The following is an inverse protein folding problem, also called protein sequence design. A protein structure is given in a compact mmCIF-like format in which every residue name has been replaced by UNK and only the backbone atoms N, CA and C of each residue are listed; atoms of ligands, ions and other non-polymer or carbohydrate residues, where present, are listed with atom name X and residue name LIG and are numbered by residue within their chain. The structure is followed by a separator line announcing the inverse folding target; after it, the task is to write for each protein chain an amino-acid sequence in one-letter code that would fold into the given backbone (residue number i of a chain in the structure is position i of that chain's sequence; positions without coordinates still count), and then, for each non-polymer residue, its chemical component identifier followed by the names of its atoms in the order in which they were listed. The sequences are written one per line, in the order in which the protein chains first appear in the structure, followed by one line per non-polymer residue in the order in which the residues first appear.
data_IF_750165002942
#
_entry.id   IF_750165002942
#
_cell.length_a   1.000
_cell.length_b   1.000
_cell.length_c   1.000
_cell.angle_alpha   90.00
_cell.angle_beta   90.00
_cell.angle_gamma   90.00
#
_symmetry.space_group_name_H-M   'P 1'
#
loop_
_entity.id
_entity.type
_entity.pdbx_description
1 polymer ?
#
# COMPACT_ATOMS: atom_id res chain seq x y z
N UNK A 1 -13.62 23.27 -1.12
CA UNK A 1 -13.86 22.18 -0.70
C UNK A 1 -12.82 21.61 0.25
N UNK A 2 -13.23 20.66 1.88
CA UNK A 2 -12.05 19.95 2.55
C UNK A 2 -12.22 19.00 1.76
N UNK A 3 -10.74 18.52 1.35
CA UNK A 3 -10.66 16.76 0.94
C UNK A 3 -10.44 15.80 1.65
N UNK A 4 -11.44 14.85 1.67
CA UNK A 4 -11.63 13.54 2.90
C UNK A 4 -11.06 12.75 2.09
N UNK A 5 -10.45 12.23 3.37
CA UNK A 5 -9.05 11.41 3.29
C UNK A 5 -9.41 10.33 4.10
N UNK A 6 -9.14 8.93 3.36
CA UNK A 6 -9.77 7.44 3.94
C UNK A 6 -8.55 6.87 4.16
N UNK A 7 -7.90 6.88 5.05
CA UNK A 7 -6.63 5.41 5.15
C UNK A 7 -7.25 3.98 4.68
N UNK A 8 -6.66 3.22 4.16
CA UNK A 8 -6.95 2.13 3.66
C UNK A 8 -5.64 1.51 4.10
N UNK A 9 -5.94 -0.05 4.96
CA UNK A 9 -4.86 -0.91 5.73
C UNK A 9 -5.29 -2.19 5.50
N UNK A 10 -4.55 -2.71 4.08
CA UNK A 10 -4.53 -4.16 4.58
C UNK A 10 -3.60 -5.26 4.87
N UNK A 11 -4.61 -5.70 5.40
CA UNK A 11 -4.32 -6.83 6.60
C UNK A 11 -4.09 -8.40 6.13
N UNK A 12 -3.20 -9.15 6.36
CA UNK A 12 -3.97 -10.80 6.57
C UNK A 12 -2.83 -11.21 7.73
N UNK A 13 -3.37 -11.97 8.65
CA UNK A 13 -2.71 -12.56 9.55
C UNK A 13 -1.66 -11.37 10.38
N UNK A 14 -2.09 -10.35 11.07
CA UNK A 14 -1.55 -9.15 11.52
C UNK A 14 -2.16 -8.89 13.21
N UNK A 15 -2.56 -9.55 13.34
CA UNK A 15 -3.47 -9.70 15.01
C UNK A 15 -2.28 -8.27 16.03
N UNK A 16 -0.53 -8.96 15.58
CA UNK A 16 0.39 -8.32 16.37
C UNK A 16 1.18 -7.46 16.59
N UNK A 17 0.72 -6.64 15.07
CA UNK A 17 1.39 -5.44 14.50
C UNK A 17 0.20 -4.26 14.19
N UNK A 18 -1.12 -4.71 13.82
CA UNK A 18 -1.83 -3.60 13.27
C UNK A 18 -2.06 -2.84 14.09
N UNK A 19 -2.23 -2.91 15.76
CA UNK A 19 -2.54 -1.76 17.04
C UNK A 19 -1.76 -0.96 16.71
N UNK A 20 0.00 -1.20 16.43
CA UNK A 20 0.92 -0.24 16.66
C UNK A 20 0.69 0.60 15.16
N UNK A 21 0.68 -0.03 14.06
CA UNK A 21 0.12 1.36 13.29
C UNK A 21 -1.40 2.10 13.43
N UNK A 22 -2.74 1.34 13.56
CA UNK A 22 -3.90 2.25 14.00
C UNK A 22 -3.86 3.27 15.05
N UNK A 23 -2.72 2.85 16.14
CA UNK A 23 -2.31 3.99 17.13
C UNK A 23 -1.65 5.30 16.70
N UNK A 24 -1.35 5.38 15.78
CA UNK A 24 -0.47 6.45 15.04
C UNK A 24 -1.74 7.11 14.06
N UNK A 25 -2.28 6.65 13.28
CA UNK A 25 -3.07 6.78 12.44
C UNK A 25 -4.19 7.43 12.78
N UNK A 26 -5.05 7.10 13.75
CA UNK A 26 -5.97 7.79 14.73
C UNK A 26 -5.49 8.77 15.10
N UNK A 27 -4.52 9.22 15.74
CA UNK A 27 -3.55 10.75 15.95
C UNK A 27 -3.51 12.11 14.91
N UNK A 28 -3.73 11.36 13.68
CA UNK A 28 -3.21 11.98 12.41
C UNK A 28 -4.87 12.64 12.39
N UNK A 29 -4.96 14.14 12.24
CA UNK A 29 -6.38 15.26 12.10
C UNK A 29 -6.35 14.79 10.71
N UNK A 30 -5.29 14.92 9.74
CA UNK A 30 -5.48 14.76 8.79
C UNK A 30 -6.30 13.64 8.24
N UNK A 31 -6.70 12.62 8.84
CA UNK A 31 -7.09 11.17 8.86
C UNK A 31 -8.57 11.16 8.76
N UNK A 32 -9.93 11.09 8.14
CA UNK A 32 -11.35 11.34 8.12
C UNK A 32 -11.88 10.23 8.79
N UNK A 33 -11.02 9.12 7.48
CA UNK A 33 -11.84 7.37 8.08
C UNK A 33 -10.42 6.90 7.69
N UNK A 34 -10.37 5.78 8.81
CA UNK A 34 -9.44 4.34 9.06
C UNK A 34 -10.36 3.15 8.47
N UNK A 35 -10.23 2.24 7.35
CA UNK A 35 -10.46 0.75 7.33
C UNK A 35 -9.55 -0.42 7.51
N UNK A 36 -9.43 -0.97 8.19
CA UNK A 36 -8.72 -1.73 7.86
C UNK A 36 -9.30 -2.90 6.97
N UNK A 37 -8.81 -3.65 6.08
CA UNK A 37 -9.03 -4.85 5.37
C UNK A 37 -8.63 -5.59 5.24
N UNK A 38 -9.45 -6.65 6.09
CA UNK A 38 -9.04 -7.83 6.53
C UNK A 38 -9.28 -8.78 5.35
N UNK A 39 -7.98 -9.37 4.59
CA UNK A 39 -8.24 -10.42 3.69
C UNK A 39 -8.30 -11.37 4.02
N UNK A 40 -9.30 -12.08 4.76
CA UNK A 40 -9.64 -13.40 5.54
C UNK A 40 -8.68 -14.00 6.51
N UNK A 41 -8.12 -13.42 7.17
CA UNK A 41 -7.16 -13.72 8.11
C UNK A 41 -7.75 -14.94 9.09
N UNK A 42 -7.06 -15.37 9.84
CA UNK A 42 -7.09 -16.67 10.36
C UNK A 42 -7.09 -16.86 11.64
N UNK A 43 -6.31 -15.45 11.97
CA UNK A 43 -5.92 -14.86 13.84
C UNK A 43 -6.88 -13.61 14.21
N UNK A 44 -6.64 -12.78 15.20
CA UNK A 44 -7.59 -12.03 15.76
C UNK A 44 -7.31 -10.78 14.95
N UNK A 45 -7.20 -10.88 13.97
CA UNK A 45 -6.61 -9.69 13.35
C UNK A 45 -8.03 -8.48 13.31
N UNK A 46 -9.05 -8.65 12.71
CA UNK A 46 -10.04 -7.80 12.53
C UNK A 46 -10.49 -7.64 13.77
N UNK A 47 -10.55 -8.33 15.19
CA UNK A 47 -10.99 -8.32 16.36
C UNK A 47 -9.85 -7.46 16.99
N UNK A 48 -8.62 -7.36 16.61
CA UNK A 48 -7.63 -6.08 17.33
C UNK A 48 -7.75 -4.89 16.66
N UNK A 49 -8.52 -4.78 15.18
CA UNK A 49 -8.58 -3.27 14.54
C UNK A 49 -10.09 -3.06 15.26
N UNK A 50 -11.10 -4.13 14.83
CA UNK A 50 -12.69 -3.45 15.86
C UNK A 50 -12.18 -2.45 17.16
N UNK A 51 -11.10 -3.40 17.97
CA UNK A 51 -11.32 -3.14 19.28
C UNK A 51 -10.31 -1.65 19.41
N UNK A 52 -9.59 -1.50 18.61
CA UNK A 52 -8.78 -0.02 18.21
C UNK A 52 -10.13 1.19 17.60
N UNK A 53 -11.11 0.56 17.64
CA UNK A 53 -12.39 1.27 17.31
C UNK A 53 -12.30 2.22 16.17
N UNK A 54 -11.83 1.29 14.70
CA UNK A 54 -12.05 1.33 13.71
C UNK A 54 -12.35 0.69 12.65
N UNK A 55 -12.69 1.00 11.45
CA UNK A 55 -13.85 -0.02 10.51
C UNK A 55 -13.06 -0.76 9.74
N UNK A 56 -13.73 -2.39 9.50
CA UNK A 56 -13.02 -3.38 9.09
C UNK A 56 -13.85 -3.77 8.27
N UNK A 57 -13.55 -4.14 6.80
CA UNK A 57 -14.14 -4.98 5.84
C UNK A 57 -13.48 -6.45 5.96
N UNK A 58 -14.13 -7.00 6.26
CA UNK A 58 -13.61 -8.24 5.37
C UNK A 58 -14.04 -9.61 4.71
N UNK A 59 -13.15 -9.79 4.31
CA UNK A 59 -12.76 -10.88 3.20
C UNK A 59 -13.42 -12.38 3.26
N UNK A 60 -14.37 -13.04 2.93
CA UNK A 60 -14.33 -14.40 3.20
C UNK A 60 -13.13 -15.25 3.17
N UNK A 61 -12.40 -15.11 1.94
CA UNK A 61 -10.71 -15.60 2.07
C UNK A 61 -9.66 -14.62 1.28
N UNK A 62 -8.41 -15.00 1.28
CA UNK A 62 -7.73 -14.52 1.08
C UNK A 62 -7.33 -14.15 -0.31
N UNK A 63 -7.73 -13.04 -1.04
CA UNK A 63 -7.35 -12.38 -2.52
C UNK A 63 -6.16 -11.74 -3.09
N UNK A 64 -5.48 -11.27 -1.57
CA UNK A 64 -4.19 -10.48 -1.86
C UNK A 64 -4.21 -8.89 -1.41
N UNK A 65 -3.46 -8.50 -0.96
CA UNK A 65 -3.17 -6.93 -1.08
C UNK A 65 -3.88 -6.21 -1.90
N UNK A 66 -3.59 -6.02 -3.20
CA UNK A 66 -4.44 -5.70 -4.52
C UNK A 66 -5.88 -5.61 -4.52
N UNK A 67 -6.35 -6.85 -4.11
CA UNK A 67 -8.04 -7.02 -4.36
C UNK A 67 -8.47 -6.02 -3.03
N UNK A 68 -8.01 -6.35 -1.74
CA UNK A 68 -8.03 -6.10 -0.46
C UNK A 68 -8.06 -3.74 -0.77
N UNK A 69 -6.87 -3.92 -1.30
CA UNK A 69 -7.08 -2.20 -1.53
C UNK A 69 -8.30 -1.40 -2.55
N UNK A 70 -8.76 -2.19 -3.93
CA UNK A 70 -9.32 -2.20 -4.35
C UNK A 70 -11.00 -2.29 -4.22
N UNK A 71 -11.15 -3.56 -3.23
CA UNK A 71 -12.61 -4.01 -2.46
C UNK A 71 -12.59 -2.21 -1.27
N UNK A 72 -11.55 -2.49 -0.77
CA UNK A 72 -11.62 -1.02 0.21
C UNK A 72 -11.84 0.13 -0.53
N UNK A 73 -11.24 0.63 -1.97
CA UNK A 73 -12.10 1.83 -2.64
C UNK A 73 -13.54 2.12 -3.02
N UNK A 74 -13.63 0.73 -2.96
CA UNK A 74 -15.32 0.78 -3.47
C UNK A 74 -16.24 0.58 -2.58
N UNK A 75 -15.70 0.18 -1.51
CA UNK A 75 -16.73 1.12 -0.77
C UNK A 75 -16.32 1.29 0.59
N UNK A 76 -15.94 2.66 0.17
CA UNK A 76 -15.48 4.16 1.38
C UNK A 76 -15.37 5.08 0.21
N UNK A 77 -15.84 6.45 1.03
CA UNK A 77 -15.71 7.69 0.33
C UNK A 77 -14.72 8.54 0.65
N UNK A 78 -14.10 9.01 -0.20
CA UNK A 78 -13.12 10.09 0.47
C UNK A 78 -12.12 10.27 -0.92
N UNK A 79 -12.19 12.15 -1.02
CA UNK A 79 -11.12 12.47 -2.51
C UNK A 79 -9.62 11.98 -2.35
N UNK A 80 -9.25 11.22 -1.42
CA UNK A 80 -7.73 11.23 -1.19
C UNK A 80 -7.95 9.45 -0.26
N UNK A 81 -6.68 8.54 -0.94
CA UNK A 81 -7.18 7.40 -0.54
C UNK A 81 -5.64 6.89 0.22
N UNK A 82 -5.24 7.37 1.33
CA UNK A 82 -4.12 7.07 2.41
C UNK A 82 -4.22 5.12 2.19
N UNK A 83 -2.66 4.61 1.44
CA UNK A 83 -2.63 3.19 1.71
C UNK A 83 -1.71 2.92 2.68
N UNK A 84 -1.61 2.30 3.80
CA UNK A 84 -0.31 1.86 4.54
C UNK A 84 -0.21 0.23 4.66
N UNK A 85 0.71 0.05 4.97
CA UNK A 85 0.77 -1.47 5.70
C UNK A 85 0.86 -1.75 6.95
N UNK A 86 0.09 -2.89 7.25
CA UNK A 86 -0.23 -3.47 8.79
C UNK A 86 0.61 -3.62 9.45
N UNK A 87 2.30 -3.83 9.27
CA UNK A 87 3.25 -3.99 9.53
C UNK A 87 4.46 -3.16 10.12
N UNK A 88 4.09 -1.80 9.77
CA UNK A 88 4.68 -0.93 9.94
C UNK A 88 5.37 -0.66 11.43
N UNK A 89 6.68 -0.75 11.36
CA UNK A 89 7.52 0.20 12.68
C UNK A 89 8.00 1.40 12.26
N UNK A 90 7.90 1.64 14.41
CA UNK A 90 8.47 3.50 13.97
C UNK A 90 7.70 4.44 12.97
N UNK A 91 6.50 4.17 12.70
CA UNK A 91 5.57 5.18 11.92
C UNK A 91 5.43 6.18 13.05
N UNK A 92 5.26 7.58 12.85
CA UNK A 92 4.65 8.38 13.45
C UNK A 92 3.79 9.09 12.53
N UNK A 93 3.08 10.21 13.11
CA UNK A 93 1.85 10.96 13.07
C UNK A 93 2.40 12.08 11.49
N UNK A 94 3.67 12.10 11.78
CA UNK A 94 4.47 13.29 11.24
C UNK A 94 4.52 12.46 9.48
N UNK A 95 4.43 11.25 9.56
CA UNK A 95 5.32 10.52 8.04
C UNK A 95 3.56 10.46 7.39
N UNK A 96 3.05 9.98 8.03
CA UNK A 96 1.47 10.02 7.39
C UNK A 96 0.88 11.38 7.25
N UNK A 97 1.17 12.82 8.12
CA UNK A 97 1.22 13.57 7.50
C UNK A 97 1.77 14.45 5.88
N UNK A 98 2.55 14.04 5.98
CA UNK A 98 3.91 13.87 4.91
C UNK A 98 2.94 13.41 3.75
N UNK A 99 2.83 12.19 3.70
CA UNK A 99 1.97 11.17 2.77
C UNK A 99 0.60 12.27 2.09
N UNK A 100 -0.15 12.79 3.40
CA UNK A 100 -1.17 13.55 2.73
C UNK A 100 -1.09 14.95 2.05
N UNK A 101 -0.78 15.92 2.85
CA UNK A 101 -0.29 17.20 2.95
C UNK A 101 -0.19 17.71 1.59
N UNK A 102 0.42 17.45 0.37
CA UNK A 102 0.36 17.32 -0.62
C UNK A 102 -0.43 16.83 -1.77
N UNK A 103 -1.30 15.98 -1.36
CA UNK A 103 -2.23 15.69 -2.11
C UNK A 103 -3.47 16.78 -1.52
N UNK A 104 -3.29 17.52 -0.19
CA UNK A 104 -4.35 18.14 -0.04
C UNK A 104 -4.20 19.43 -0.56
N UNK A 105 -2.84 20.03 -0.64
CA UNK A 105 -2.50 21.02 -1.17
C UNK A 105 -2.50 21.33 -2.73
N UNK A 106 -3.11 20.32 -3.23
CA UNK A 106 -2.69 20.09 -4.70
C UNK A 106 -1.33 20.03 -5.41
N UNK A 107 -0.33 19.96 -4.92
CA UNK A 107 0.72 19.65 -5.33
C UNK A 107 1.18 18.24 -6.11
N UNK A 108 0.37 17.37 -5.65
CA UNK A 108 0.88 15.87 -5.70
C UNK A 108 -0.95 15.15 -6.69
N UNK A 109 -0.55 14.33 -7.49
CA UNK A 109 -1.73 13.45 -7.54
C UNK A 109 -1.57 11.88 -6.90
N UNK A 110 -0.33 11.67 -6.47
CA UNK A 110 0.46 10.38 -5.78
C UNK A 110 1.53 10.86 -5.31
N UNK A 111 1.46 10.19 -3.62
CA UNK A 111 2.60 10.57 -2.86
C UNK A 111 3.31 9.30 -2.86
N UNK A 112 4.63 8.16 -2.37
CA UNK A 112 5.00 7.55 -2.40
C UNK A 112 6.04 7.62 -1.28
N UNK A 113 5.70 7.09 -0.32
CA UNK A 113 6.85 6.81 0.70
C UNK A 113 7.96 5.99 0.55
N UNK A 114 8.98 6.30 0.76
CA UNK A 114 10.72 5.56 0.41
C UNK A 114 11.05 5.40 1.74
N UNK A 115 11.56 4.23 2.58
CA UNK A 115 12.12 4.33 3.58
C UNK A 115 13.90 4.84 2.94
N UNK A 116 14.38 5.34 4.21
CA UNK A 116 15.60 5.83 4.51
C UNK A 116 16.43 4.95 4.96
N UNK A 117 16.35 4.29 5.73
CA UNK A 117 17.07 3.05 6.72
C UNK A 117 16.85 1.85 5.90
N UNK A 118 17.44 1.48 5.36
CA UNK A 118 17.95 0.15 5.26
C UNK A 118 18.77 -0.04 3.94
N UNK A 119 19.53 -1.35 4.28
CA UNK A 119 21.20 -1.59 3.92
C UNK A 119 20.51 -2.08 2.63
N UNK A 120 20.27 -1.39 1.41
CA UNK A 120 20.57 -1.62 -0.09
C UNK A 120 21.20 -0.44 -0.70
N UNK A 121 22.74 -0.94 -0.50
CA UNK A 121 23.56 -0.20 -1.54
C UNK A 121 24.50 -0.76 -2.67
N UNK A 122 23.24 -0.59 -3.11
CA UNK A 122 23.18 -0.48 -5.01
C UNK A 122 22.33 -0.29 -5.71
N UNK A 123 22.63 0.64 -6.66
CA UNK A 123 22.03 1.74 -7.73
C UNK A 123 20.37 0.75 -8.42
N UNK A 124 20.74 -0.27 -8.37
CA UNK A 124 19.46 -0.98 -8.58
C UNK A 124 18.09 -1.42 -7.80
N UNK A 125 18.80 -1.33 -6.50
CA UNK A 125 17.53 -1.19 -5.46
C UNK A 125 16.90 0.38 -5.16
N UNK A 126 17.83 1.43 -5.77
CA UNK A 126 17.48 2.67 -5.60
C UNK A 126 16.21 2.67 -6.48
N UNK A 127 16.55 2.43 -7.67
CA UNK A 127 15.66 2.48 -9.17
C UNK A 127 14.55 1.27 -8.65
N UNK A 128 14.25 0.34 -7.90
CA UNK A 128 12.98 -0.36 -7.93
C UNK A 128 12.43 0.01 -6.85
N UNK A 129 12.88 0.36 -5.55
CA UNK A 129 12.45 0.91 -4.00
C UNK A 129 11.00 1.61 -4.00
N UNK A 130 11.05 3.00 -5.23
CA UNK A 130 9.98 3.40 -5.66
C UNK A 130 8.68 2.33 -6.23
N UNK A 131 8.94 1.47 -6.76
CA UNK A 131 8.12 0.92 -7.16
C UNK A 131 7.58 -0.36 -6.02
N UNK A 132 7.76 -0.13 -4.99
CA UNK A 132 7.86 -1.85 -3.51
C UNK A 132 7.15 -0.29 -2.64
N UNK A 133 7.15 0.08 -2.49
CA UNK A 133 6.66 0.99 -1.18
C UNK A 133 5.10 1.26 -1.19
N UNK A 134 4.38 0.39 -0.09
CA UNK A 134 3.09 0.23 -0.07
C UNK A 134 2.30 1.31 0.51
N UNK A 135 3.27 2.14 0.97
CA UNK A 135 3.01 3.44 1.94
C UNK A 135 2.93 4.51 1.12
N UNK A 136 1.21 5.30 0.59
CA UNK A 136 1.15 5.87 -0.39
C UNK A 136 -0.23 6.66 -0.58
N UNK A 137 0.02 7.99 -0.42
CA UNK A 137 -1.10 8.77 -1.11
C UNK A 137 -1.68 8.87 -2.19
N UNK A 138 -3.01 8.88 -2.98
CA UNK A 138 -3.55 9.28 -4.10
C UNK A 138 -4.64 9.43 -3.98
N UNK A 139 -5.22 10.38 -5.09
CA UNK A 139 -6.36 11.02 -5.72
C UNK A 139 -7.03 9.75 -5.75
N UNK A 140 -8.29 9.87 -5.26
CA UNK A 140 -9.54 8.61 -5.55
C UNK A 140 -9.61 8.31 -7.00
N UNK A 141 -9.64 9.81 -7.79
CA UNK A 141 -9.87 9.40 -9.09
C UNK A 141 -9.01 8.40 -10.01
N UNK A 142 -7.72 8.78 -9.65
CA UNK A 142 -6.73 7.65 -10.05
C UNK A 142 -7.06 6.39 -10.01
N UNK A 143 -7.77 5.73 -8.67
CA UNK A 143 -8.25 4.59 -9.10
C UNK A 143 -9.63 4.35 -9.57
N UNK A 144 -10.17 5.01 -10.07
CA UNK A 144 -12.01 5.22 -10.51
C UNK A 144 -11.00 4.67 -12.20
N UNK A 145 -10.09 5.57 -12.66
CA UNK A 145 -9.94 5.47 -13.87
C UNK A 145 -9.37 4.29 -14.17
N UNK A 146 -8.48 3.68 -13.03
CA UNK A 146 -7.86 2.18 -13.42
C UNK A 146 -9.18 1.19 -13.09
N UNK A 147 -10.03 1.56 -12.60
CA UNK A 147 -11.22 0.43 -12.52
C UNK A 147 -11.84 0.49 -13.69
N UNK A 148 -12.58 1.90 -14.39
CA UNK A 148 -12.97 1.99 -15.36
C UNK A 148 -12.27 1.38 -16.81
N UNK A 149 -11.14 0.96 -16.84
CA UNK A 149 -10.32 1.10 -17.70
C UNK A 149 -9.91 -0.41 -18.23
N UNK A 150 -10.19 -1.16 -16.38
CA UNK A 150 -9.97 -3.04 -16.41
C UNK A 150 -10.10 -3.57 -14.68
N UNK A 151 -11.66 -3.72 -15.52
CA UNK A 151 -12.39 -4.48 -13.77
C UNK A 151 -11.48 -5.74 -13.42
N UNK A 152 -10.79 -6.23 -14.47
CA UNK A 152 -10.11 -7.94 -14.19
C UNK A 152 -9.03 -7.46 -13.06
N UNK A 153 -8.26 -6.54 -13.05
CA UNK A 153 -7.08 -5.74 -12.44
C UNK A 153 -7.03 -6.15 -10.89
N UNK A 154 -8.19 -6.41 -10.22
CA UNK A 154 -8.70 -7.01 -8.99
C UNK A 154 -7.94 -8.24 -8.56
N UNK A 155 -8.35 -9.20 -9.80
CA UNK A 155 -7.87 -10.51 -9.81
C UNK A 155 -6.63 -11.27 -10.30
N UNK A 156 -5.79 -10.08 -11.18
CA UNK A 156 -4.40 -10.14 -11.79
C UNK A 156 -3.33 -10.59 -10.66
N UNK A 157 -3.49 -10.44 -9.63
CA UNK A 157 -2.22 -10.77 -8.21
C UNK A 157 -1.07 -10.06 -8.53
N UNK A 158 -1.03 -9.20 -9.57
CA UNK A 158 0.13 -8.14 -9.53
C UNK A 158 0.25 -6.95 -8.19
N UNK A 159 1.26 -6.74 -8.28
CA UNK A 159 1.61 -5.72 -6.78
C UNK A 159 0.64 -4.34 -7.19
N UNK A 160 -0.18 -4.01 -6.45
CA UNK A 160 -0.96 -2.71 -6.41
C UNK A 160 0.35 -1.45 -6.73
N UNK A 161 1.01 -1.45 -5.82
CA UNK A 161 2.23 -0.96 -6.15
C UNK A 161 2.43 -0.35 -7.65
N UNK A 162 3.11 -1.65 -8.43
CA UNK A 162 3.06 -1.97 -9.74
C UNK A 162 2.09 -0.84 -10.80
N UNK A 163 1.06 -1.17 -10.24
CA UNK A 163 -0.50 -1.16 -11.36
C UNK A 163 -0.25 0.50 -11.20
N UNK A 164 -0.11 1.35 -9.78
CA UNK A 164 -0.25 2.51 -9.70
C UNK A 164 0.87 3.18 -10.27
N UNK A 165 2.39 2.64 -9.87
CA UNK A 165 3.11 3.50 -10.70
C UNK A 165 3.03 3.09 -12.28
N UNK A 166 3.17 2.43 -12.67
CA UNK A 166 3.07 2.18 -14.38
C UNK A 166 2.12 3.09 -14.50
N UNK A 167 0.51 3.09 -13.86
CA UNK A 167 -0.82 4.00 -14.35
C UNK A 167 0.02 5.85 -14.32
N UNK A 168 0.46 5.76 -13.12
CA UNK A 168 1.08 7.26 -13.19
C UNK A 168 2.11 7.87 -14.24
N UNK A 169 2.93 6.92 -14.40
CA UNK A 169 4.17 6.71 -16.01
C UNK A 169 2.85 7.15 -16.80
N UNK A 170 2.54 6.46 -17.20
CA UNK A 170 1.36 6.20 -18.62
C UNK A 170 1.28 7.56 -19.07
N UNK A 171 0.56 8.05 -17.53
CA UNK A 171 -0.25 9.06 -17.84
C UNK A 171 0.06 10.62 -17.02
N UNK A 172 1.45 10.51 -16.95
CA UNK A 172 2.53 11.64 -16.41
C UNK A 172 1.56 12.35 -14.91
N UNK A 173 1.52 11.26 -14.19
CA UNK A 173 0.61 12.11 -12.85
C UNK A 173 1.72 13.15 -12.12
N UNK A 174 1.43 13.96 -11.58
CA UNK A 174 2.04 14.59 -10.67
C UNK A 174 2.63 13.73 -8.81
N UNK A 175 3.85 12.97 -9.54
CA UNK A 175 4.06 12.24 -8.28
C UNK A 175 5.40 12.54 -7.37
N UNK A 176 4.81 12.75 -5.83
CA UNK A 176 5.66 13.30 -5.11
C UNK A 176 6.51 11.92 -4.24
N UNK A 177 7.70 11.89 -4.42
CA UNK A 177 8.35 10.94 -2.81
C UNK A 177 8.45 11.58 -1.63
N UNK A 178 8.41 10.84 -0.55
CA UNK A 178 7.69 11.34 1.15
C UNK A 178 9.11 10.86 1.88
N UNK A 179 10.26 10.71 1.97
CA UNK A 179 11.30 9.70 2.75
C UNK A 179 10.37 9.38 4.25
N UNK A 180 11.05 8.42 4.61
CA UNK A 180 10.24 8.25 5.75
C UNK A 180 11.69 7.30 6.43
N UNK A 181 12.29 8.10 6.96
CA UNK A 181 13.90 7.81 7.68
C UNK A 181 13.62 6.64 8.58
N UNK A 182 12.42 6.61 9.59
CA UNK A 182 13.24 6.21 10.91
C UNK A 182 11.66 4.69 10.45
N UNK A 183 11.03 4.44 9.68
CA UNK A 183 9.56 3.62 9.46
C UNK A 183 10.88 2.37 8.76
N UNK A 184 10.53 1.28 9.19
CA UNK A 184 10.43 0.48 8.55
C UNK A 184 9.76 -0.65 8.44
N UNK A 185 9.70 -1.98 7.53
CA UNK A 185 8.78 -2.90 8.32
C UNK A 185 9.74 -3.99 8.68
N UNK A 186 8.86 -4.99 9.25
CA UNK A 186 9.15 -6.32 10.06
C UNK A 186 9.86 -6.99 8.75
N UNK A 187 11.00 -7.24 8.32
CA UNK A 187 11.45 -7.85 7.22
C UNK A 187 11.20 -9.39 7.72
N UNK A 188 10.33 -10.26 6.99
CA UNK A 188 10.01 -11.74 7.01
C UNK A 188 11.10 -12.55 7.24
N UNK A 189 12.38 -11.66 7.02
CA UNK A 189 14.00 -12.33 7.46
C UNK A 189 14.08 -12.44 8.42
N UNK A 190 13.58 -11.93 9.85
CA UNK A 190 13.70 -12.07 10.85
C UNK A 190 13.42 -13.40 11.60
N UNK A 191 12.39 -13.70 11.03
CA UNK A 191 11.54 -15.42 11.39
C UNK A 191 12.20 -16.15 10.67
N UNK A 192 13.07 -16.57 9.63
CA UNK A 192 13.29 -17.44 8.64
C UNK A 192 15.14 -17.70 8.65
N UNK A 193 15.67 -16.74 9.33
CA UNK A 193 17.29 -16.85 8.81
C UNK A 193 17.47 -16.59 7.26
N UNK A 194 18.91 -16.28 7.22
CA UNK A 194 19.56 -15.77 5.99
C UNK A 194 19.21 -16.51 4.74
N UNK A 195 19.42 -17.59 4.21
CA UNK A 195 19.07 -18.22 3.28
C UNK A 195 17.64 -18.17 2.97
N UNK A 196 16.48 -18.23 3.98
CA UNK A 196 15.13 -18.50 3.18
C UNK A 196 14.64 -16.93 2.85
N UNK A 197 15.24 -15.75 3.83
CA UNK A 197 15.18 -14.61 3.27
C UNK A 197 15.59 -14.08 1.77
N UNK A 198 17.18 -14.68 1.14
CA UNK A 198 17.09 -14.85 -0.12
C UNK A 198 16.54 -15.17 -0.88
N UNK A 199 15.69 -16.77 -0.33
CA UNK A 199 14.59 -17.04 -1.44
C UNK A 199 13.52 -16.60 -1.84
N UNK A 200 13.20 -16.07 -0.58
CA UNK A 200 11.98 -15.29 -0.82
C UNK A 200 12.11 -13.62 -1.55
N UNK A 201 13.43 -13.02 -1.03
CA UNK A 201 13.77 -12.14 -2.16
C UNK A 201 13.76 -12.55 -3.61
N UNK A 202 14.30 -13.67 -3.62
CA UNK A 202 14.20 -14.00 -5.47
C UNK A 202 12.93 -14.55 -5.82
N UNK A 203 11.93 -15.13 -5.12
CA UNK A 203 10.28 -15.19 -5.53
C UNK A 203 9.83 -13.82 -5.95
N UNK A 204 9.98 -12.91 -5.04
CA UNK A 204 9.46 -11.52 -4.85
C UNK A 204 10.01 -10.88 -6.50
N UNK A 205 11.31 -10.92 -6.60
CA UNK A 205 11.92 -10.44 -7.70
C UNK A 205 10.92 -11.66 -9.18
N UNK A 206 11.33 -12.85 -8.92
CA UNK A 206 10.43 -13.41 -9.97
C UNK A 206 9.06 -13.24 -10.24
N UNK A 207 8.24 -12.80 -9.09
CA UNK A 207 6.59 -12.36 -9.39
C UNK A 207 6.74 -11.05 -9.54
N UNK A 208 8.05 -10.20 -9.47
CA UNK A 208 7.70 -8.54 -10.01
C UNK A 208 7.73 -8.92 -11.41
N UNK A 209 8.84 -9.79 -11.83
CA UNK A 209 9.57 -9.97 -13.52
C UNK A 209 8.32 -10.48 -14.35
N UNK A 210 7.65 -11.20 -13.57
CA UNK A 210 6.23 -12.33 -14.17
C UNK A 210 5.48 -11.67 -14.24
N UNK A 211 4.86 -10.13 -13.00
CA UNK A 211 4.20 -9.42 -13.45
C UNK A 211 4.26 -8.24 -14.69
N UNK A 212 5.58 -8.06 -14.66
CA UNK A 212 5.93 -7.01 -15.71
C UNK A 212 5.80 -8.10 -17.39
N UNK A 213 6.41 -9.38 -17.23
CA UNK A 213 5.96 -9.74 -18.68
C UNK A 213 4.49 -9.92 -18.23
N UNK A 214 3.80 -10.91 -18.10
CA UNK A 214 2.25 -10.91 -17.82
C UNK A 214 1.59 -9.74 -18.72
N UNK A 215 1.94 -8.27 -18.38
CA UNK A 215 1.51 -6.98 -18.71
C UNK A 215 2.10 -6.73 -19.80
N UNK A 216 3.03 -7.20 -19.84
CA UNK A 216 3.98 -6.93 -21.80
C UNK A 216 2.56 -8.07 -22.67
N UNK A 217 2.63 -9.13 -22.61
CA UNK A 217 2.56 -10.27 -22.93
C UNK A 217 0.49 -9.99 -23.41
N UNK A 218 -0.18 -8.95 -22.27
CA UNK A 218 -1.19 -8.38 -22.69
C UNK A 218 -1.61 -7.79 -23.42
N UNK A 219 -0.33 -6.39 -23.83
CA UNK A 219 0.11 -5.69 -24.47
C UNK A 219 0.04 -5.98 -26.44
N UNK A 220 0.65 -7.28 -26.45
CA UNK A 220 0.78 -8.02 -27.78
C UNK A 220 -0.73 -8.57 -28.15
N UNK A 221 -1.26 -8.83 -27.52
CA UNK A 221 -2.75 -9.79 -27.82
C UNK A 221 -3.81 -8.85 -28.08
N UNK A 222 -3.44 -7.45 -28.12
CA UNK A 222 -4.81 -6.87 -29.14
C UNK A 222 -4.26 -6.06 -29.85
#
# INVERSE_FOLDING_TARGET
MCKKVVCLIPAYNEEKRIGAVLSVVKKCSLVDEIFVIDDGSEDKTAEVAAKNGVSVLRLEKNRGKSYAIFYGVENTEGDIILMLDADLVNLKVEDVENLIRPLIEDRADMTIGIFSDGRFSTDLAQKISPFLSGQRGIKRWVFEKILESREDIKDLGYAIEIILTEYAKKFNLRVLTVPLPKVSHVMKEEKLGFIKGAQHRMKMYSDIIKGYVNLKKSRDGQ
#
